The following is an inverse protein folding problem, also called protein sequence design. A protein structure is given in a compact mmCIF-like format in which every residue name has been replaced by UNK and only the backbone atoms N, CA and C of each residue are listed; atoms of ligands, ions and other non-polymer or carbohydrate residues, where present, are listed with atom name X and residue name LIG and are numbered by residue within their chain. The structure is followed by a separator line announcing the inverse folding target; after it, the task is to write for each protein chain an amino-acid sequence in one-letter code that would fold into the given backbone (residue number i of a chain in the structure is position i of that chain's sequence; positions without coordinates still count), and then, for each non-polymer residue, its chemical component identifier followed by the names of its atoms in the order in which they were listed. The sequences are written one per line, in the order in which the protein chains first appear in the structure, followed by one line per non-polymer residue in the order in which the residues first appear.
data_IF_790677449851
#
_entry.id   IF_790677449851
#
_cell.length_a   1.000
_cell.length_b   1.000
_cell.length_c   1.000
_cell.angle_alpha   90.00
_cell.angle_beta   90.00
_cell.angle_gamma   90.00
#
_symmetry.space_group_name_H-M   'P 1'
#
loop_
_entity.id
_entity.type
_entity.pdbx_description
1 polymer ?
#
# COMPACT_ATOMS: atom_id res chain seq x y z
N UNK A 1 22.98 -33.91 12.85
CA UNK A 1 23.00 -32.43 12.09
C UNK A 1 21.29 -32.56 11.35
N UNK A 2 20.59 -31.45 11.74
CA UNK A 2 19.26 -31.40 11.44
C UNK A 2 19.71 -30.33 9.82
N UNK A 3 18.92 -30.74 8.86
CA UNK A 3 18.99 -30.11 7.85
C UNK A 3 17.60 -29.33 7.68
N UNK A 4 17.86 -27.70 7.33
CA UNK A 4 16.63 -26.77 7.56
C UNK A 4 17.15 -26.02 6.10
N UNK A 5 15.99 -26.68 5.24
CA UNK A 5 15.65 -26.20 3.61
C UNK A 5 15.20 -24.78 4.11
N UNK A 6 15.18 -24.05 2.30
CA UNK A 6 14.23 -23.33 1.84
C UNK A 6 12.88 -23.63 2.04
N UNK A 7 11.80 -22.77 2.90
CA UNK A 7 10.84 -23.28 3.02
C UNK A 7 9.91 -23.03 1.84
N UNK A 8 8.61 -23.57 1.07
CA UNK A 8 7.99 -22.99 0.61
C UNK A 8 7.31 -21.87 0.21
N UNK A 9 6.80 -21.62 -0.62
CA UNK A 9 6.05 -20.50 -0.82
C UNK A 9 4.60 -19.98 -0.15
N UNK A 10 3.70 -21.48 0.23
CA UNK A 10 2.84 -21.80 0.82
C UNK A 10 3.22 -21.76 2.40
N UNK A 11 4.58 -22.16 2.56
CA UNK A 11 4.77 -22.17 3.99
C UNK A 11 5.40 -20.50 4.27
N UNK A 12 5.93 -19.95 3.13
CA UNK A 12 6.02 -18.49 3.66
C UNK A 12 5.13 -17.85 3.90
N UNK A 13 3.90 -17.81 3.06
CA UNK A 13 2.43 -17.22 3.31
C UNK A 13 2.14 -17.72 4.70
N UNK A 14 2.47 -18.92 5.25
CA UNK A 14 1.99 -18.85 6.64
C UNK A 14 2.43 -17.86 7.54
N UNK A 15 4.06 -18.39 6.96
CA UNK A 15 4.67 -17.66 8.20
C UNK A 15 4.81 -16.00 8.11
N UNK A 16 4.72 -15.05 7.27
CA UNK A 16 3.77 -13.60 6.54
C UNK A 16 2.70 -13.55 7.99
N UNK A 17 1.59 -14.72 7.20
CA UNK A 17 0.57 -14.43 8.36
C UNK A 17 0.55 -14.11 10.05
N UNK A 18 1.75 -15.07 10.52
CA UNK A 18 2.13 -14.91 11.72
C UNK A 18 3.16 -13.21 11.98
N UNK A 19 3.65 -13.42 11.21
CA UNK A 19 4.22 -12.16 11.55
C UNK A 19 3.40 -10.43 10.74
N UNK A 20 2.64 -10.88 10.62
CA UNK A 20 1.55 -9.56 10.12
C UNK A 20 1.26 -8.44 11.06
N UNK A 21 0.60 -9.06 11.87
CA UNK A 21 0.40 -8.05 13.25
C UNK A 21 1.46 -7.24 13.90
N UNK A 22 2.99 -7.57 13.86
CA UNK A 22 4.20 -7.19 14.25
C UNK A 22 4.58 -5.91 13.12
N UNK A 23 4.37 -6.33 12.14
CA UNK A 23 4.81 -5.31 11.14
C UNK A 23 3.68 -4.37 10.91
N UNK A 24 2.53 -4.52 11.28
CA UNK A 24 1.26 -3.51 11.02
C UNK A 24 1.39 -2.59 12.07
N UNK A 25 1.63 -3.64 13.46
CA UNK A 25 1.95 -2.39 14.59
C UNK A 25 3.39 -1.75 14.71
N UNK A 26 4.46 -2.01 14.25
CA UNK A 26 5.52 -1.06 13.90
C UNK A 26 5.65 -0.25 12.81
N UNK A 27 4.80 -0.48 11.46
CA UNK A 27 4.85 0.73 10.37
C UNK A 27 3.35 1.24 10.79
N UNK A 28 2.75 1.32 11.75
CA UNK A 28 1.03 1.60 12.06
C UNK A 28 0.36 1.01 10.62
N UNK A 29 0.65 0.87 9.83
CA UNK A 29 0.03 0.92 8.53
C UNK A 29 -0.97 -0.52 8.68
N UNK A 30 -2.65 -1.06 7.40
CA UNK A 30 -2.42 -1.87 7.64
C UNK A 30 -1.88 -3.15 6.05
N UNK A 31 -1.87 -4.24 6.06
CA UNK A 31 -1.36 -5.08 5.09
C UNK A 31 -2.05 -6.32 5.18
N UNK A 32 -2.74 -6.17 3.56
CA UNK A 32 -3.36 -7.24 2.90
C UNK A 32 -2.99 -8.69 3.35
N UNK A 33 -4.62 -9.29 3.07
CA UNK A 33 -3.60 -10.77 2.42
C UNK A 33 -2.98 -11.20 1.55
N UNK A 34 -3.78 -10.39 0.61
CA UNK A 34 -3.07 -10.44 -0.75
C UNK A 34 -1.70 -9.98 -1.18
N UNK A 35 -1.28 -8.80 -0.06
CA UNK A 35 -0.19 -8.35 -0.39
C UNK A 35 0.95 -9.39 0.39
N UNK A 36 0.79 -9.95 1.01
CA UNK A 36 1.44 -11.39 2.01
C UNK A 36 1.32 -12.85 0.38
N UNK A 37 0.62 -12.95 0.25
CA UNK A 37 0.71 -13.96 -0.86
C UNK A 37 1.73 -13.40 -2.06
N UNK A 38 1.53 -12.07 -2.66
CA UNK A 38 2.12 -11.54 -3.70
C UNK A 38 3.70 -11.55 -2.89
N UNK A 39 3.64 -11.03 -1.88
CA UNK A 39 5.20 -10.77 -1.40
C UNK A 39 5.76 -12.70 -1.61
N UNK A 40 5.26 -13.17 -0.94
CA UNK A 40 5.82 -14.54 -1.31
C UNK A 40 5.96 -15.38 -2.78
N UNK A 41 4.87 -15.22 -3.91
CA UNK A 41 4.84 -15.11 -5.03
C UNK A 41 6.00 -14.62 -5.65
N UNK A 42 6.05 -13.57 -5.80
CA UNK A 42 6.51 -12.33 -6.32
C UNK A 42 8.27 -12.37 -6.27
N UNK A 43 8.60 -12.91 -4.82
CA UNK A 43 9.53 -12.65 -4.38
C UNK A 43 10.37 -14.24 -5.09
N UNK A 44 9.84 -14.94 -4.85
CA UNK A 44 10.37 -16.48 -5.26
C UNK A 44 10.56 -16.19 -6.88
N UNK A 45 9.73 -15.57 -7.48
CA UNK A 45 9.61 -15.46 -9.14
C UNK A 45 10.76 -14.73 -9.66
N UNK A 46 10.75 -13.44 -9.15
CA UNK A 46 11.26 -12.10 -9.16
C UNK A 46 13.03 -11.92 -8.70
N UNK A 47 13.17 -12.70 -7.65
CA UNK A 47 13.98 -12.42 -6.86
C UNK A 47 15.07 -13.40 -6.42
N UNK A 48 15.89 -14.43 -7.33
CA UNK A 48 16.50 -15.47 -7.35
C UNK A 48 17.84 -15.48 -6.20
N UNK A 49 18.35 -14.36 -6.32
CA UNK A 49 19.51 -13.94 -4.91
C UNK A 49 19.35 -13.80 -3.92
N UNK A 50 18.27 -14.32 -3.45
CA UNK A 50 17.99 -14.57 -2.00
C UNK A 50 17.03 -15.92 -1.89
N UNK A 51 17.00 -16.23 -0.29
CA UNK A 51 15.85 -17.42 -0.08
C UNK A 51 14.76 -16.78 0.80
N UNK A 52 13.68 -18.03 0.42
CA UNK A 52 12.49 -17.47 1.25
C UNK A 52 13.10 -18.20 3.25
N UNK A 53 12.56 -17.37 4.27
CA UNK A 53 11.24 -16.41 4.12
C UNK A 53 11.85 -15.38 3.58
N UNK A 54 12.75 -14.69 3.82
CA UNK A 54 13.76 -13.22 3.99
C UNK A 54 13.45 -12.64 3.18
N UNK A 55 13.61 -12.81 1.71
CA UNK A 55 13.08 -11.41 0.78
C UNK A 55 11.62 -11.40 0.95
N UNK A 56 10.98 -12.38 0.49
CA UNK A 56 9.02 -11.81 1.38
C UNK A 56 8.81 -11.15 2.38
N UNK A 57 9.62 -11.37 3.57
CA UNK A 57 9.54 -10.48 4.49
C UNK A 57 9.97 -9.35 4.26
N UNK A 58 11.27 -9.03 3.91
CA UNK A 58 11.89 -7.92 3.56
C UNK A 58 10.75 -6.78 2.40
N UNK A 59 10.31 -7.60 1.31
CA UNK A 59 9.14 -6.81 0.53
C UNK A 59 8.24 -5.84 1.12
N UNK A 60 7.79 -7.01 2.08
CA UNK A 60 6.24 -6.55 3.11
C UNK A 60 6.93 -5.61 4.24
N UNK A 61 8.32 -5.40 4.69
CA UNK A 61 8.45 -4.23 5.79
C UNK A 61 8.45 -3.23 4.50
N UNK A 62 9.47 -3.47 3.90
CA UNK A 62 9.48 -2.24 2.34
C UNK A 62 8.18 -1.41 2.13
N UNK A 63 7.56 -2.52 1.66
CA UNK A 63 5.99 -1.81 1.09
C UNK A 63 5.37 -1.29 2.36
N UNK A 64 5.42 -1.70 3.77
CA UNK A 64 4.99 -1.39 4.69
C UNK A 64 5.50 0.05 5.44
N UNK A 65 6.70 0.09 5.28
CA UNK A 65 7.93 1.26 5.31
C UNK A 65 7.36 2.35 4.01
N UNK A 66 7.02 2.38 3.08
CA UNK A 66 6.67 3.04 1.86
C UNK A 66 5.52 3.65 1.64
N UNK A 67 4.25 2.88 2.28
CA UNK A 67 2.69 3.35 2.42
C UNK A 67 3.06 4.32 3.59
N UNK A 68 3.78 3.51 4.95
CA UNK A 68 3.94 4.84 6.16
C UNK A 68 4.65 6.15 5.63
N UNK A 69 5.53 6.33 4.82
CA UNK A 69 6.20 7.30 4.40
C UNK A 69 4.95 8.26 3.42
N UNK A 70 4.41 7.33 2.55
CA UNK A 70 3.19 8.34 1.72
C UNK A 70 2.57 8.78 2.88
N UNK A 71 1.95 8.27 3.87
CA UNK A 71 0.43 8.65 4.98
C UNK A 71 1.32 9.85 5.69
N UNK A 72 2.86 10.23 5.99
CA UNK A 72 3.29 11.18 6.61
C UNK A 72 4.03 12.21 6.01
N UNK A 73 3.27 11.75 4.36
CA UNK A 73 4.01 13.03 3.35
C UNK A 73 3.05 13.76 2.73
N UNK A 74 2.90 15.13 3.09
CA UNK A 74 1.73 16.03 1.97
C UNK A 74 1.13 15.39 0.59
N UNK A 75 0.03 15.05 0.22
CA UNK A 75 -0.05 14.55 -0.83
C UNK A 75 0.49 15.64 -2.13
N UNK A 76 0.94 15.14 -3.37
CA UNK A 76 1.18 16.22 -4.31
C UNK A 76 0.17 17.25 -4.28
N UNK A 77 -0.96 17.18 -4.55
CA UNK A 77 -2.11 18.01 -5.14
C UNK A 77 -2.36 19.36 -4.05
N UNK A 78 -2.17 19.41 -2.36
CA UNK A 78 -1.51 19.97 -2.13
C UNK A 78 -0.27 21.02 -2.08
N UNK A 79 0.82 19.93 -2.08
CA UNK A 79 1.85 20.91 -2.02
C UNK A 79 2.27 22.08 -3.49
N UNK A 80 1.93 21.28 -4.76
CA UNK A 80 1.49 22.58 -5.99
C UNK A 80 0.19 23.58 -5.49
N UNK A 81 -0.93 23.42 -5.02
CA UNK A 81 -1.70 24.77 -4.36
C UNK A 81 -0.66 25.44 -3.38
N UNK A 82 -0.15 24.63 -2.72
CA UNK A 82 0.57 25.76 -1.82
C UNK A 82 1.66 26.56 -2.51
N UNK A 83 2.46 25.73 -3.17
CA UNK A 83 3.50 26.37 -4.03
C UNK A 83 2.91 27.92 -5.16
N UNK A 84 1.72 27.25 -5.77
CA UNK A 84 1.07 28.01 -6.43
C UNK A 84 0.50 29.37 -5.31
N UNK A 85 -0.22 29.14 -4.23
CA UNK A 85 -0.77 30.78 -3.46
C UNK A 85 0.32 31.16 -3.03
N UNK A 86 1.24 30.80 -2.65
CA UNK A 86 2.89 30.97 -2.16
C UNK A 86 3.24 32.34 -3.38
N UNK A 87 3.40 31.72 -5.02
CA UNK A 87 3.64 32.30 -6.21
C UNK A 87 2.34 33.52 -6.21
N UNK A 88 1.37 33.65 -6.32
CA UNK A 88 0.48 34.77 -6.51
C UNK A 88 0.32 35.44 -5.24
N UNK A 89 0.66 35.25 -3.76
CA UNK A 89 1.02 35.81 -2.86
C UNK A 89 2.48 36.80 -2.96
N UNK A 90 3.42 36.29 -3.76
CA UNK A 90 4.25 37.43 -4.16
C UNK A 90 4.33 38.23 -5.53
N UNK A 91 3.05 37.82 -5.97
CA UNK A 91 2.55 38.60 -7.14
C UNK A 91 1.79 39.66 -6.65
N UNK A 92 0.43 39.55 -5.84
CA UNK A 92 0.02 40.37 -5.08
C UNK A 92 1.10 41.37 -4.24
N UNK A 93 2.06 40.92 -3.37
CA UNK A 93 3.04 41.84 -3.08
C UNK A 93 3.22 43.03 -4.00
N UNK A 94 4.09 42.41 -5.28
CA UNK A 94 4.60 43.83 -6.07
C UNK A 94 3.51 44.57 -6.93
N UNK A 95 2.41 43.92 -7.32
CA UNK A 95 1.03 44.58 -7.55
C UNK A 95 0.64 45.85 -6.55
N UNK A 96 0.75 45.41 -5.43
CA UNK A 96 0.28 46.54 -4.24
C UNK A 96 1.19 47.52 -4.45
N UNK A 97 2.54 47.74 -4.97
CA UNK A 97 3.33 48.38 -4.92
C UNK A 97 3.41 49.44 -6.18
N UNK A 98 2.85 49.05 -7.19
CA UNK A 98 2.11 49.69 -8.46
C UNK A 98 0.84 50.72 -8.48
N UNK A 99 1.15 51.73 -9.13
CA UNK A 99 0.45 52.77 -8.70
C UNK A 99 -0.93 52.97 -10.20
N UNK A 100 -0.12 52.09 -10.90
CA UNK A 100 -0.79 52.33 -12.50
C UNK A 100 -2.03 51.78 -12.41
N UNK A 101 -3.05 51.96 -13.12
CA UNK A 101 -4.02 51.63 -13.33
C UNK A 101 -4.38 50.12 -14.00
N UNK A 102 -3.36 49.76 -15.03
CA UNK A 102 -3.46 48.65 -15.47
C UNK A 102 -2.90 46.94 -14.21
N UNK A 103 -2.33 47.68 -13.38
CA UNK A 103 -1.45 46.79 -12.23
C UNK A 103 -2.93 46.77 -10.89
N UNK A 104 -4.01 48.14 -10.60
CA UNK A 104 -4.92 47.97 -10.01
C UNK A 104 -5.80 46.49 -10.62
N UNK A 105 -6.32 46.96 -11.97
CA UNK A 105 -7.12 45.62 -12.77
C UNK A 105 -6.68 44.58 -12.51
N UNK A 106 -5.49 44.74 -12.78
CA UNK A 106 -4.85 42.92 -12.62
C UNK A 106 -4.96 42.42 -10.99
N UNK A 107 -4.59 43.55 -9.78
CA UNK A 107 -4.51 43.01 -8.68
C UNK A 107 -6.05 42.45 -7.86
N UNK A 108 -6.90 43.23 -8.71
CA UNK A 108 -8.24 42.89 -8.30
C UNK A 108 -8.34 41.04 -8.89
N UNK A 109 -8.40 40.71 -10.35
CA UNK A 109 -8.27 39.87 -10.51
C UNK A 109 -7.05 38.48 -9.97
N UNK A 110 -6.03 38.54 -9.23
CA UNK A 110 -4.90 37.89 -8.91
C UNK A 110 -5.28 37.89 -7.23
N UNK A 111 -6.29 38.51 -7.05
CA UNK A 111 -6.72 38.57 -5.54
C UNK A 111 -7.69 37.72 -5.51
N UNK A 112 -9.03 37.51 -6.28
CA UNK A 112 -10.09 36.64 -6.72
C UNK A 112 -9.70 34.96 -6.92
N UNK A 113 -8.45 35.07 -7.77
CA UNK A 113 -7.66 33.66 -8.07
C UNK A 113 -6.98 32.76 -6.40
N UNK A 114 -6.14 33.93 -5.94
CA UNK A 114 -5.91 33.82 -4.85
C UNK A 114 -6.89 33.29 -3.82
N UNK A 115 -7.89 33.89 -3.61
CA UNK A 115 -8.85 33.71 -2.13
C UNK A 115 -9.49 32.04 -2.99
N UNK A 116 -9.97 32.41 -4.48
CA UNK A 116 -10.30 30.93 -5.03
C UNK A 116 -9.36 29.49 -4.33
N UNK A 117 -7.89 29.74 -5.14
CA UNK A 117 -6.78 28.66 -4.20
C UNK A 117 -6.71 28.50 -2.93
N UNK A 118 -6.78 29.79 -2.41
CA UNK A 118 -6.61 29.44 -1.08
C UNK A 118 -7.65 28.31 0.03
N UNK A 119 -8.79 28.62 -0.35
CA UNK A 119 -10.43 28.09 -0.16
C UNK A 119 -9.95 26.92 -0.73
N UNK A 120 -9.62 26.36 -1.74
CA UNK A 120 -9.32 24.85 -2.26
C UNK A 120 -8.02 24.25 -1.33
N UNK A 121 -6.86 25.08 -1.47
CA UNK A 121 -5.80 24.35 -0.54
C UNK A 121 -6.77 23.81 0.99
N UNK A 122 -7.30 25.12 1.28
CA UNK A 122 -7.55 24.62 2.77
C UNK A 122 -8.43 23.76 3.20
N UNK A 123 -9.68 23.17 2.14
CA UNK A 123 -10.84 22.07 2.03
C UNK A 123 -9.37 20.52 1.93
N UNK A 124 -8.79 20.92 0.90
CA UNK A 124 -7.72 20.12 0.91
C UNK A 124 -7.19 19.47 2.30
N UNK A 125 -6.57 20.45 2.54
CA UNK A 125 -5.68 20.12 3.77
C UNK A 125 -6.90 19.85 4.78
N UNK A 126 -7.89 20.47 5.17
CA UNK A 126 -8.76 19.52 6.04
C UNK A 126 -8.85 18.40 5.67
N UNK A 127 -9.40 17.40 4.81
CA UNK A 127 -9.40 16.32 4.24
C UNK A 127 -8.21 15.40 4.81
N UNK A 128 -6.88 15.82 4.24
CA UNK A 128 -5.97 15.81 4.45
C UNK A 128 -5.66 15.43 6.28
N UNK A 129 -5.88 16.09 6.84
CA UNK A 129 -5.78 16.13 8.62
C UNK A 129 -6.58 14.97 9.20
N UNK A 130 -8.15 15.02 8.29
CA UNK A 130 -9.07 14.45 8.72
C UNK A 130 -8.46 13.03 8.57
N UNK A 131 -8.38 12.25 7.46
CA UNK A 131 -7.67 11.23 6.87
C UNK A 131 -6.53 10.69 7.94
N UNK A 132 -5.35 11.49 7.80
CA UNK A 132 -4.21 11.36 8.79
C UNK A 132 -4.66 10.62 10.45
N UNK A 133 -5.31 11.70 10.60
CA UNK A 133 -5.57 11.42 12.04
C UNK A 133 -6.43 9.89 12.35
N UNK A 134 -7.54 9.92 11.36
CA UNK A 134 -8.17 8.20 11.07
C UNK A 134 -6.80 7.24 11.54
N UNK A 135 -5.75 7.19 10.13
CA UNK A 135 -4.77 5.95 10.02
C UNK A 135 -3.81 6.06 11.09
N UNK A 136 -3.64 7.38 11.96
CA UNK A 136 -2.42 7.41 13.10
C UNK A 136 -3.24 7.12 14.15
N UNK A 137 -4.72 6.92 14.42
CA UNK A 137 -5.07 6.86 15.71
C UNK A 137 -5.40 5.24 15.38
N UNK A 138 -5.90 4.34 14.61
CA UNK A 138 -5.48 2.85 13.86
C UNK A 138 -4.32 2.14 14.53
N UNK A 139 -3.19 3.28 13.98
CA UNK A 139 -2.07 2.81 13.99
C UNK A 139 -1.29 2.52 15.51
N UNK A 140 -1.63 3.40 16.05
CA UNK A 140 -1.57 3.76 17.90
C UNK A 140 -1.92 2.95 18.35
N UNK A 141 -3.68 2.35 18.06
CA UNK A 141 -4.08 1.49 18.93
C UNK A 141 -3.30 -0.04 18.83
N UNK A 142 -2.96 -0.33 17.47
CA UNK A 142 -2.50 -1.49 16.74
C UNK A 142 -0.90 -1.57 17.76
N UNK A 143 -0.04 -0.68 17.91
CA UNK A 143 0.89 -0.77 18.82
C UNK A 143 0.74 -0.80 19.95
N UNK A 144 -0.08 -0.45 20.79
CA UNK A 144 -0.70 -0.73 22.03
C UNK A 144 -0.85 -1.87 22.30
N UNK A 145 -1.73 -2.56 21.50
CA UNK A 145 -1.89 -3.98 21.48
C UNK A 145 -1.25 -4.95 21.42
N UNK A 146 0.16 -4.55 20.53
CA UNK A 146 1.44 -5.11 20.57
C UNK A 146 2.30 -5.00 21.57
N UNK A 147 2.38 -4.20 22.22
CA UNK A 147 2.74 -3.73 23.48
C UNK A 147 2.28 -4.41 25.06
N UNK A 148 0.82 -4.54 25.15
CA UNK A 148 0.09 -5.10 26.16
C UNK A 148 0.63 -6.51 25.50
N UNK A 149 0.23 -7.12 24.79
CA UNK A 149 0.57 -8.46 24.10
C UNK A 149 2.25 -9.13 24.57
N UNK A 150 3.11 -8.65 24.75
CA UNK A 150 4.84 -8.57 24.97
C UNK A 150 4.58 -8.22 26.28
N UNK A 151 4.15 -7.55 27.03
CA UNK A 151 3.89 -7.35 28.31
C UNK A 151 3.30 -8.61 29.19
N UNK A 152 1.90 -8.83 28.72
CA UNK A 152 1.91 -9.94 29.24
C UNK A 152 2.38 -11.17 29.18
N UNK A 153 3.07 -11.40 28.14
CA UNK A 153 4.20 -12.33 27.98
C UNK A 153 5.16 -12.56 28.42
N UNK A 154 5.32 -11.49 29.34
CA UNK A 154 7.00 -11.27 29.92
C UNK A 154 6.82 -11.47 31.41
N UNK A 155 5.35 -11.00 31.89
CA UNK A 155 4.63 -11.34 33.25
C UNK A 155 4.09 -12.78 33.24
N UNK A 156 3.70 -13.19 32.17
CA UNK A 156 3.74 -14.95 32.18
C UNK A 156 5.01 -15.50 32.74
N UNK A 157 6.27 -15.33 31.98
CA UNK A 157 7.40 -16.20 31.76
C UNK A 157 7.63 -15.48 33.38
N UNK A 158 7.74 -14.43 33.95
CA UNK A 158 8.02 -14.15 35.41
C UNK A 158 7.07 -14.90 36.31
N UNK A 159 6.13 -15.65 36.20
CA UNK A 159 5.73 -16.22 37.09
C UNK A 159 4.48 -14.76 37.93
N UNK A 160 4.31 -13.92 37.38
CA UNK A 160 3.28 -12.90 37.92
C UNK A 160 1.87 -12.75 37.01
N UNK A 161 0.94 -14.51 37.02
CA UNK A 161 -0.63 -14.31 36.77
C UNK A 161 -1.09 -13.04 36.93
N UNK A 162 -1.06 -12.52 37.90
CA UNK A 162 -2.44 -11.82 38.20
C UNK A 162 -1.92 -10.23 37.50
N UNK A 163 -1.15 -10.20 37.13
CA UNK A 163 -0.81 -9.00 36.10
C UNK A 163 -1.08 -9.38 34.90
N UNK A 164 -0.68 -10.40 34.07
CA UNK A 164 -0.82 -11.04 32.96
C UNK A 164 -1.91 -11.34 32.82
N UNK A 165 -3.40 -11.98 33.89
CA UNK A 165 -4.33 -12.42 33.56
C UNK A 165 -5.38 -10.78 33.77
N UNK A 166 -4.98 -9.63 34.59
CA UNK A 166 -5.51 -8.19 34.36
C UNK A 166 -5.05 -7.75 32.68
N UNK A 167 -3.83 -7.75 32.47
CA UNK A 167 -3.74 -7.29 30.71
C UNK A 167 -4.57 -8.56 29.69
N UNK A 168 -4.78 -9.66 30.03
CA UNK A 168 -5.19 -10.41 28.99
C UNK A 168 -6.36 -10.17 28.80
N UNK A 169 -7.25 -10.01 29.96
CA UNK A 169 -8.61 -10.10 29.81
C UNK A 169 -9.71 -8.88 30.26
N UNK A 170 -8.89 -7.50 30.95
CA UNK A 170 -9.16 -6.28 31.00
C UNK A 170 -8.81 -5.70 29.69
N UNK A 171 -7.35 -5.40 29.66
CA UNK A 171 -6.52 -4.20 28.99
C UNK A 171 -6.89 -4.49 27.58
N UNK A 172 -6.46 -5.77 27.14
CA UNK A 172 -6.89 -6.47 25.32
C UNK A 172 -7.44 -6.02 25.22
N UNK A 173 -8.85 -6.92 25.90
CA UNK A 173 -10.07 -6.89 24.87
C UNK A 173 -10.83 -5.02 24.67
N UNK A 174 -10.45 -4.47 25.54
CA UNK A 174 -10.60 -3.40 25.60
C UNK A 174 -10.18 -2.46 24.25
N UNK A 175 -9.20 -2.53 24.37
CA UNK A 175 -8.77 -2.19 23.20
C UNK A 175 -8.52 -2.33 21.92
N UNK A 176 -8.99 -4.09 21.75
CA UNK A 176 -9.42 -4.31 20.72
C UNK A 176 -10.65 -4.06 20.40
N UNK A 177 -11.67 -3.48 21.35
CA UNK A 177 -12.94 -3.17 21.20
C UNK A 177 -13.10 -1.36 20.28
N UNK A 178 -12.26 -0.96 20.97
CA UNK A 178 -11.38 0.63 20.27
C UNK A 178 -11.08 0.14 18.86
N UNK A 179 -10.03 -0.48 18.67
CA UNK A 179 -9.37 -1.08 17.79
C UNK A 179 -10.68 -0.69 16.92
N UNK A 180 -11.38 -2.16 16.84
CA UNK A 180 -12.64 -2.61 15.67
C UNK A 180 -13.70 -1.38 15.65
N UNK A 181 -13.87 -0.14 16.65
CA UNK A 181 -14.73 0.89 15.75
C UNK A 181 -13.86 1.99 15.73
N UNK A 182 -12.22 1.93 15.57
CA UNK A 182 -11.85 2.54 14.67
C UNK A 182 -12.15 2.03 13.45
N UNK A 183 -11.48 0.81 13.32
CA UNK A 183 -11.34 0.38 11.61
C UNK A 183 -12.72 0.56 10.85
N UNK A 184 -13.72 0.11 11.63
CA UNK A 184 -15.34 0.21 11.18
C UNK A 184 -15.03 1.65 10.90
N UNK A 185 -15.26 2.80 11.71
CA UNK A 185 -15.15 4.32 10.92
C UNK A 185 -14.78 4.57 9.94
N UNK A 186 -13.03 3.81 9.68
CA UNK A 186 -12.09 4.18 8.69
C UNK A 186 -12.81 3.55 7.16
N UNK A 187 -12.89 2.20 7.49
CA UNK A 187 -13.91 1.83 6.60
C UNK A 187 -15.76 2.41 5.87
N UNK A 188 -16.08 3.17 6.95
CA UNK A 188 -17.10 3.63 6.28
C UNK A 188 -16.80 5.17 5.73
N UNK A 189 -15.82 5.59 6.35
CA UNK A 189 -15.32 7.11 4.97
C UNK A 189 -14.87 6.44 4.08
N UNK A 190 -14.30 5.67 4.00
CA UNK A 190 -13.52 5.02 2.58
C UNK A 190 -14.96 4.58 1.81
N UNK A 191 -15.93 3.73 2.22
CA UNK A 191 -17.18 3.35 1.43
C UNK A 191 -18.22 4.60 0.91
N UNK A 192 -18.03 5.67 1.82
CA UNK A 192 -19.07 6.74 1.46
C UNK A 192 -18.37 7.40 0.20
N UNK A 193 -17.06 7.18 0.72
CA UNK A 193 -16.29 7.88 -0.64
C UNK A 193 -16.47 7.14 -2.13
N UNK A 194 -16.47 6.31 -2.20
CA UNK A 194 -16.37 5.13 -3.48
C UNK A 194 -17.74 6.07 -4.25
N UNK A 195 -18.67 6.37 -3.91
CA UNK A 195 -19.64 7.04 -4.63
C UNK A 195 -19.37 7.89 -5.58
N UNK A 196 -18.48 9.52 -5.29
CA UNK A 196 -17.64 10.25 -5.66
C UNK A 196 -16.58 10.17 -5.73
N UNK A 197 -15.34 10.89 -7.50
CA UNK A 197 -14.55 10.26 -7.27
C UNK A 197 -13.78 11.85 -6.77
N UNK A 198 -14.51 12.37 -6.45
CA UNK A 198 -13.56 13.69 -5.41
C UNK A 198 -13.79 13.12 -4.04
N UNK A 199 -14.32 12.43 -3.52
CA UNK A 199 -14.14 11.42 -2.01
C UNK A 199 -13.14 10.29 -2.07
N UNK A 200 -12.41 9.97 -3.07
CA UNK A 200 -11.57 8.73 -3.51
C UNK A 200 -10.33 9.12 -2.08
N UNK A 201 -10.06 7.88 -1.02
CA UNK A 201 -8.70 8.01 -0.48
C UNK A 201 -7.45 9.11 -1.07
N UNK A 202 -6.95 9.74 -0.34
CA UNK A 202 -5.95 10.57 -0.94
C UNK A 202 -4.43 10.12 -1.10
N UNK A 203 -4.87 9.36 -0.10
CA UNK A 203 -3.54 7.87 -0.03
C UNK A 203 -4.25 6.21 0.37
N UNK A 204 -3.57 5.59 -0.20
CA UNK A 204 -3.72 4.02 0.19
C UNK A 204 -4.01 4.19 1.75
N UNK A 205 -5.10 3.04 1.47
CA UNK A 205 -4.94 2.46 3.06
C UNK A 205 -4.77 1.56 3.79
N UNK A 206 -3.99 0.71 2.65
CA UNK A 206 -3.52 -0.50 3.42
C UNK A 206 -2.34 -1.17 2.05
N UNK A 207 -1.44 -1.75 2.29
CA UNK A 207 -0.45 -2.54 1.74
C UNK A 207 -1.62 -3.56 0.73
N UNK A 208 -0.96 -3.46 -0.25
CA UNK A 208 -1.82 -4.71 -1.41
C UNK A 208 -0.70 -5.18 -1.81
N UNK A 209 -1.44 -6.31 -3.21
CA UNK A 209 -0.37 -7.10 -3.86
C UNK A 209 0.05 -6.20 -4.96
N UNK A 210 -0.16 -4.52 -5.63
CA UNK A 210 0.00 -3.97 -5.99
C UNK A 210 1.30 -3.34 -5.77
N UNK A 211 0.87 -2.86 -4.45
CA UNK A 211 2.26 -2.14 -4.02
C UNK A 211 3.59 -3.08 -3.23
N UNK A 212 3.33 -4.14 -3.66
CA UNK A 212 4.36 -5.39 -3.43
C UNK A 212 5.11 -5.61 -4.84
N UNK A 213 3.87 -5.25 -5.84
CA UNK A 213 4.60 -5.37 -7.45
C UNK A 213 5.28 -4.48 -7.79
N UNK A 214 5.26 -2.92 -7.13
CA UNK A 214 6.07 -2.08 -7.73
C UNK A 214 7.41 -2.26 -6.41
N UNK A 215 7.61 -2.11 -5.55
CA UNK A 215 8.52 -2.58 -5.22
C UNK A 215 9.54 -3.30 -5.29
N UNK A 216 9.03 -4.50 -5.95
CA UNK A 216 9.69 -5.97 -6.55
C UNK A 216 9.89 -4.93 -8.49
N UNK A 217 9.53 -4.56 -8.21
CA UNK A 217 9.72 -3.41 -9.91
C UNK A 217 10.66 -2.51 -9.91
N UNK A 218 10.78 -1.87 -8.89
CA UNK A 218 12.09 -0.91 -8.42
C UNK A 218 13.35 -2.17 -7.90
N UNK A 219 13.49 -3.24 -7.16
CA UNK A 219 14.64 -3.97 -6.93
C UNK A 219 15.26 -4.49 -8.61
N UNK A 220 14.23 -5.09 -8.97
CA UNK A 220 14.68 -5.93 -10.18
C UNK A 220 14.76 -5.03 -11.25
N UNK A 221 13.72 -4.13 -11.50
CA UNK A 221 13.24 -3.20 -12.97
C UNK A 221 12.87 -4.13 -13.62
N UNK A 222 12.22 -4.63 -13.48
CA UNK A 222 10.78 -5.64 -13.98
C UNK A 222 9.60 -4.83 -14.06
N UNK A 223 8.38 -4.11 -15.01
CA UNK A 223 7.45 -3.73 -14.46
C UNK A 223 6.77 -4.78 -14.13
N UNK A 224 6.58 -5.28 -12.65
CA UNK A 224 5.49 -6.54 -12.71
C UNK A 224 4.84 -6.23 -12.31
N UNK A 225 3.79 -4.97 -12.02
CA UNK A 225 2.59 -4.23 -11.80
C UNK A 225 1.74 -4.42 -13.30
N UNK A 226 2.23 -4.49 -14.43
CA UNK A 226 2.03 -4.34 -15.65
C UNK A 226 1.92 -5.87 -16.26
N UNK A 227 2.86 -6.54 -15.67
CA UNK A 227 2.95 -8.70 -15.55
C UNK A 227 1.45 -8.71 -15.07
N UNK A 228 0.98 -8.14 -14.26
CA UNK A 228 -0.01 -9.13 -13.23
C UNK A 228 -1.26 -8.97 -13.66
N UNK A 229 -1.56 -7.15 -14.06
CA UNK A 229 -2.43 -7.30 -14.53
C UNK A 229 -3.18 -8.02 -15.80
N UNK A 230 -2.17 -8.17 -16.80
CA UNK A 230 -1.91 -8.25 -18.12
C UNK A 230 -2.17 -10.24 -17.90
N UNK A 231 -1.13 -10.73 -17.30
CA UNK A 231 -0.99 -12.21 -17.54
C UNK A 231 -2.34 -12.95 -17.78
N UNK A 232 -3.46 -13.30 -16.88
CA UNK A 232 -4.40 -14.11 -16.83
C UNK A 232 -5.60 -13.78 -18.54
N UNK A 233 -4.99 -12.67 -18.71
CA UNK A 233 -6.04 -11.70 -20.12
C UNK A 233 -4.78 -12.26 -20.95
N UNK A 234 -3.74 -11.91 -21.45
CA UNK A 234 -2.48 -12.64 -22.02
C UNK A 234 -2.45 -14.21 -22.51
N UNK A 235 -2.58 -14.50 -21.32
CA UNK A 235 -2.65 -15.91 -21.52
C UNK A 235 -4.09 -16.76 -22.08
N UNK A 236 -5.29 -15.88 -22.05
CA UNK A 236 -6.22 -15.94 -22.78
C UNK A 236 -6.67 -15.76 -24.33
N UNK A 237 -5.81 -14.47 -24.85
CA UNK A 237 -5.75 -14.17 -25.86
C UNK A 237 -3.93 -14.17 -26.56
N UNK A 238 -3.49 -15.35 -25.76
CA UNK A 238 -2.00 -15.68 -26.32
C UNK A 238 -1.94 -15.70 -28.39
N UNK A 239 -3.19 -16.43 -28.78
CA UNK A 239 -2.91 -16.73 -30.02
C UNK A 239 -2.93 -15.72 -30.74
N UNK A 240 -3.92 -14.91 -30.39
CA UNK A 240 -4.01 -13.25 -30.93
C UNK A 240 -2.70 -12.81 -31.02
N UNK A 241 -2.13 -12.49 -29.82
CA UNK A 241 -0.94 -12.08 -29.63
C UNK A 241 0.27 -12.58 -30.62
N UNK A 242 0.63 -13.91 -30.91
CA UNK A 242 1.58 -14.71 -31.37
C UNK A 242 0.69 -14.56 -33.08
N UNK A 243 -0.19 -14.75 -33.27
CA UNK A 243 -0.67 -14.41 -34.80
C UNK A 243 -0.37 -13.11 -35.56
N UNK A 244 -0.30 -12.25 -34.97
CA UNK A 244 -0.08 -11.13 -35.46
C UNK A 244 1.73 -10.68 -35.73
N UNK A 245 2.59 -11.74 -34.85
CA UNK A 245 3.87 -12.15 -35.15
C UNK A 245 4.43 -12.90 -36.34
N UNK A 246 4.01 -14.06 -35.84
CA UNK A 246 4.05 -15.06 -36.44
C UNK A 246 2.85 -15.74 -37.55
N UNK A 247 3.48 -15.43 -38.61
CA UNK A 247 2.34 -15.47 -40.14
C UNK A 247 1.96 -17.22 -40.59
N UNK A 248 0.98 -17.41 -40.74
CA UNK A 248 0.40 -18.74 -41.27
C UNK A 248 0.83 -20.11 -40.60
N UNK A 249 1.34 -20.20 -39.16
CA UNK A 249 1.40 -21.45 -38.70
C UNK A 249 1.00 -21.26 -37.18
N UNK A 250 -0.97 -21.53 -37.52
CA UNK A 250 -1.99 -21.43 -36.73
C UNK A 250 -1.58 -22.59 -35.47
N UNK A 251 -1.42 -23.88 -36.03
CA UNK A 251 -1.59 -24.59 -35.37
C UNK A 251 -0.51 -24.69 -34.35
N UNK A 252 0.74 -24.53 -34.52
CA UNK A 252 2.26 -24.26 -33.70
C UNK A 252 1.77 -22.93 -32.76
N UNK A 253 1.60 -21.96 -33.50
CA UNK A 253 0.81 -21.01 -32.37
C UNK A 253 -0.25 -21.57 -31.30
N UNK A 254 -1.53 -22.58 -31.36
CA UNK A 254 -2.29 -23.13 -30.94
C UNK A 254 -1.59 -23.79 -29.50
N UNK A 255 -0.81 -24.77 -30.00
CA UNK A 255 0.09 -25.99 -29.13
C UNK A 255 0.94 -25.05 -28.25
N UNK A 256 1.70 -24.12 -28.61
CA UNK A 256 2.69 -23.43 -27.83
C UNK A 256 1.63 -22.75 -26.56
N UNK A 257 0.71 -21.99 -27.25
CA UNK A 257 -0.01 -21.54 -25.98
C UNK A 257 -0.93 -22.15 -25.25
N UNK A 258 -1.17 -23.52 -25.36
CA UNK A 258 -1.85 -24.46 -24.70
C UNK A 258 -1.03 -24.90 -23.90
N UNK A 259 0.84 -25.43 -24.54
CA UNK A 259 1.59 -25.71 -23.25
C UNK A 259 2.26 -24.69 -21.99
N UNK A 260 2.14 -23.43 -22.57
CA UNK A 260 2.28 -22.02 -21.55
C UNK A 260 1.02 -22.15 -20.53
N UNK A 261 -0.07 -22.32 -21.24
CA UNK A 261 -1.48 -22.26 -20.21
C UNK A 261 -0.92 -23.51 -18.89
N UNK A 262 -0.93 -24.65 -19.84
CA UNK A 262 -0.57 -25.93 -18.63
C UNK A 262 0.45 -25.37 -17.53
N UNK A 263 1.33 -25.47 -18.17
CA UNK A 263 2.79 -25.09 -17.60
C UNK A 263 2.39 -23.85 -16.24
N UNK A 264 1.41 -23.06 -16.62
CA UNK A 264 1.22 -21.60 -15.90
C UNK A 264 -0.08 -22.25 -15.00
N UNK A 265 -0.44 -23.37 -15.14
CA UNK A 265 -1.81 -23.50 -14.72
C UNK A 265 -1.49 -24.98 -13.17
N UNK A 266 -0.03 -25.03 -13.06
CA UNK A 266 0.96 -26.35 -12.13
C UNK A 266 0.61 -27.20 -12.98
N UNK A 267 0.15 -27.59 -14.47
CA UNK A 267 -0.02 -29.24 -14.67
C UNK A 267 0.77 -29.69 -15.24
N UNK A 268 2.36 -29.12 -14.84
CA UNK A 268 3.17 -29.78 -15.61
C UNK A 268 3.84 -30.74 -15.36
N UNK A 269 4.57 -31.35 -15.78
CA UNK A 269 5.31 -32.97 -15.45
C UNK A 269 6.51 -31.82 -14.90
N UNK A 270 7.36 -32.04 -13.64
CA UNK A 270 8.14 -32.03 -12.62
C UNK A 270 9.28 -32.24 -13.79
N UNK A 271 9.58 -33.68 -14.16
CA UNK A 271 10.19 -34.57 -14.88
C UNK A 271 10.39 -34.09 -16.18
N UNK A 272 9.56 -33.04 -16.79
CA UNK A 272 10.03 -33.02 -18.50
C UNK A 272 10.03 -31.33 -18.42
N UNK A 273 11.21 -31.40 -18.65
CA UNK A 273 11.45 -29.19 -18.53
C UNK A 273 10.49 -28.96 -20.19
#
# INVERSE_FOLDING_TARGET
QVFVGEPSVEDTIAILRGLKQRYEAHHKVTIGDDALVAAATLSNRYIPGRQLPDKAIDLVDEAAAHLRMELDSSPEEIDELQRKVTRLEMEEMQLKKAEDPASKERLGKLQAELADTREKLSGLKARWDAEQAGHNKVGDLRAKLDDLRVQADKFTREGNLAEASKILYGEIPAIQKELAAAESADAESADAGAANPADEPMVPDRVDADSVAEIVSDWTGIPVGRLMQGENEKLLHMEDYLGKRVIGQKEAIAAVSDAVRRSRAGISDPNRP
#
